data_IF_975880022611
#
_entry.id   IF_975880022611
#
_cell.length_a   1.000
_cell.length_b   1.000
_cell.length_c   1.000
_cell.angle_alpha   90.00
_cell.angle_beta   90.00
_cell.angle_gamma   90.00
#
_symmetry.space_group_name_H-M   'P 1'
#
loop_
_entity.id
_entity.type
_entity.pdbx_description
1 polymer ?
#
# COMPACT_ATOMS: atom_id res chain seq x y z
N UNK A 1 13.75 -3.75 2.82
CA UNK A 1 14.14 -4.43 3.99
C UNK A 1 15.62 -5.51 3.77
N UNK A 2 16.32 -5.90 4.69
CA UNK A 2 17.42 -6.60 4.70
C UNK A 2 16.96 -7.90 4.94
N UNK A 3 15.40 -8.43 5.21
CA UNK A 3 15.23 -9.45 5.67
C UNK A 3 15.72 -10.60 4.41
N UNK A 4 14.73 -12.22 4.67
CA UNK A 4 15.00 -13.14 3.65
C UNK A 4 14.41 -12.87 2.18
N UNK A 5 13.64 -11.99 1.63
CA UNK A 5 13.00 -11.77 0.37
C UNK A 5 12.00 -13.09 0.29
N UNK A 6 11.54 -13.01 -0.41
CA UNK A 6 10.13 -14.02 -1.33
C UNK A 6 10.34 -13.76 -2.83
N UNK A 7 9.80 -14.86 -3.25
CA UNK A 7 9.47 -15.08 -4.38
C UNK A 7 8.08 -14.40 -4.81
N UNK A 8 7.78 -13.12 -5.54
CA UNK A 8 6.85 -12.20 -5.80
C UNK A 8 6.06 -12.66 -6.27
N UNK A 9 6.34 -13.67 -7.85
CA UNK A 9 4.58 -14.18 -8.28
C UNK A 9 4.32 -15.73 -7.60
N UNK A 10 5.34 -16.42 -6.83
CA UNK A 10 4.70 -17.57 -6.51
C UNK A 10 4.09 -16.89 -5.25
N UNK A 11 4.32 -16.06 -4.04
CA UNK A 11 3.84 -15.46 -3.46
C UNK A 11 1.84 -14.55 -3.80
N UNK A 12 2.60 -13.82 -4.82
CA UNK A 12 0.64 -13.17 -5.09
C UNK A 12 -0.26 -14.31 -5.38
N UNK A 13 0.55 -15.43 -6.62
CA UNK A 13 -0.67 -16.91 -6.85
C UNK A 13 -1.13 -17.73 -5.78
N UNK A 14 -0.05 -17.64 -4.46
CA UNK A 14 -0.63 -18.37 -3.26
C UNK A 14 -1.94 -17.74 -2.12
N UNK A 15 -2.50 -16.62 -2.71
CA UNK A 15 -2.82 -15.81 -2.29
C UNK A 15 -4.23 -16.67 -1.07
N UNK A 16 -4.54 -17.73 -2.01
CA UNK A 16 -5.65 -18.48 -1.09
C UNK A 16 -5.60 -19.29 0.55
N UNK A 17 -4.38 -19.46 0.50
CA UNK A 17 -3.49 -19.24 1.84
C UNK A 17 -3.00 -18.49 2.84
N UNK A 18 -3.71 -17.02 3.22
CA UNK A 18 -3.29 -16.06 4.07
C UNK A 18 -1.92 -15.79 3.50
N UNK A 19 -1.13 -16.20 3.23
CA UNK A 19 0.22 -15.69 2.29
C UNK A 19 0.10 -15.11 1.08
N UNK A 20 0.33 -13.23 1.32
CA UNK A 20 -0.24 -12.68 0.13
C UNK A 20 -1.13 -11.94 0.14
N UNK A 21 -2.05 -11.91 1.70
CA UNK A 21 -3.34 -10.99 1.54
C UNK A 21 -2.73 -9.62 1.91
N UNK A 22 -1.46 -9.34 2.50
CA UNK A 22 -0.60 -7.83 2.66
C UNK A 22 -0.28 -7.15 1.08
N UNK A 23 -0.37 -8.04 0.23
CA UNK A 23 0.25 -7.23 -0.93
C UNK A 23 -0.52 -7.20 -2.00
N UNK A 24 -2.23 -8.23 -1.69
CA UNK A 24 -2.94 -7.64 -2.66
C UNK A 24 -3.73 -6.85 -2.07
N UNK A 25 -3.77 -6.40 -0.26
CA UNK A 25 -4.29 -5.43 0.09
C UNK A 25 -3.55 -4.13 -0.28
N UNK A 26 -2.39 -4.32 -0.58
CA UNK A 26 -1.52 -3.00 -1.27
C UNK A 26 -1.57 -2.51 -2.13
N UNK A 27 -2.02 -4.19 -3.21
CA UNK A 27 -2.25 -3.76 -5.10
C UNK A 27 -3.72 -2.96 -4.92
N UNK A 28 -4.56 -3.83 -4.72
CA UNK A 28 -5.88 -2.85 -4.21
C UNK A 28 -5.95 -1.86 -3.39
N UNK A 29 -5.54 -1.42 -2.77
CA UNK A 29 -5.42 -0.16 -1.88
C UNK A 29 -4.74 0.84 -3.25
N UNK A 30 -3.54 0.60 -3.57
CA UNK A 30 -3.31 1.55 -4.95
C UNK A 30 -3.88 1.62 -6.07
N UNK A 31 -4.50 0.61 -6.66
CA UNK A 31 -5.75 0.65 -7.44
C UNK A 31 -6.91 1.94 -7.26
N UNK A 32 -7.14 1.53 -5.89
CA UNK A 32 -8.25 2.88 -5.52
C UNK A 32 -8.04 4.12 -5.40
N UNK A 33 -6.60 4.45 -4.96
CA UNK A 33 -5.70 5.61 -5.27
C UNK A 33 -5.47 5.86 -6.34
N UNK A 34 -5.80 5.28 -7.35
CA UNK A 34 -4.88 5.68 -8.89
C UNK A 34 -3.38 5.79 -8.98
N UNK A 35 -2.54 4.71 -8.13
CA UNK A 35 -1.16 4.94 -7.68
C UNK A 35 -0.96 3.78 -8.10
N UNK A 36 0.42 3.39 -8.54
CA UNK A 36 1.15 2.40 -9.11
C UNK A 36 2.03 2.08 -7.60
N UNK A 37 2.12 0.81 -7.74
CA UNK A 37 2.84 -0.29 -6.98
C UNK A 37 3.77 -0.85 -7.74
N UNK A 38 5.38 -0.75 -7.31
CA UNK A 38 6.24 -2.22 -7.79
C UNK A 38 7.19 -2.98 -6.24
N UNK A 39 7.23 -3.79 -6.89
CA UNK A 39 7.56 -4.85 -5.70
C UNK A 39 9.22 -5.50 -5.84
N UNK A 40 10.11 -5.40 -5.60
CA UNK A 40 11.38 -6.25 -5.72
C UNK A 40 11.77 -6.82 -5.26
N UNK A 41 11.64 -7.76 -4.78
CA UNK A 41 12.11 -9.29 -3.83
C UNK A 41 12.81 -10.60 -4.20
N UNK A 42 14.01 -10.91 -4.15
CA UNK A 42 14.56 -12.08 -3.90
C UNK A 42 15.11 -12.30 -3.12
N UNK A 43 14.53 -13.87 -2.46
CA UNK A 43 14.91 -15.33 -1.76
C UNK A 43 16.55 -14.45 -1.40
N UNK A 44 17.09 -14.39 -0.35
CA UNK A 44 18.01 -14.51 0.11
C UNK A 44 18.83 -12.75 0.15
N UNK A 45 17.78 -11.84 -0.58
CA UNK A 45 18.14 -10.59 -0.72
C UNK A 45 18.07 -9.61 -0.20
N UNK A 46 16.46 -9.73 0.94
CA UNK A 46 15.91 -9.17 1.14
C UNK A 46 14.40 -8.42 0.04
N UNK A 47 13.70 -7.05 0.63
CA UNK A 47 12.25 -7.00 -0.55
C UNK A 47 12.55 -5.79 -0.45
N UNK A 48 12.51 -5.06 -1.38
CA UNK A 48 12.16 -3.35 -1.91
C UNK A 48 11.00 -3.11 -2.55
N UNK A 49 9.92 -2.02 -2.13
CA UNK A 49 8.29 -1.56 -1.76
C UNK A 49 8.49 -0.05 -2.50
N UNK A 50 8.12 0.43 -3.83
CA UNK A 50 8.34 1.54 -4.41
C UNK A 50 6.93 1.62 -4.56
N UNK A 51 6.01 2.84 -3.83
CA UNK A 51 4.68 3.06 -4.32
C UNK A 51 4.68 4.51 -4.60
N UNK A 52 3.81 4.93 -5.92
CA UNK A 52 3.67 6.35 -5.95
C UNK A 52 2.20 6.58 -5.73
N UNK A 53 2.00 7.82 -5.51
CA UNK A 53 0.54 7.98 -5.75
C UNK A 53 -0.03 9.69 -6.20
N UNK A 54 -0.90 9.91 -7.31
CA UNK A 54 -1.01 11.18 -7.45
C UNK A 54 -1.59 12.04 -6.28
N UNK A 55 -0.84 13.24 -6.17
CA UNK A 55 -1.17 14.00 -5.12
C UNK A 55 -2.27 15.26 -5.99
N UNK A 56 -3.46 15.25 -5.03
CA UNK A 56 -4.09 16.24 -5.61
C UNK A 56 -3.60 17.42 -5.26
N UNK A 57 -3.89 18.44 -5.76
CA UNK A 57 -3.55 19.91 -5.53
C UNK A 57 -4.42 20.09 -4.57
N UNK A 58 -3.15 20.89 -2.85
CA UNK A 58 -4.23 20.68 -1.94
C UNK A 58 -5.32 21.78 -1.61
N UNK A 59 -6.79 21.62 -2.21
CA UNK A 59 -7.65 22.49 -1.37
C UNK A 59 -7.76 22.52 -0.28
N UNK A 60 -7.67 23.37 0.34
CA UNK A 60 -8.03 23.83 1.57
C UNK A 60 -8.14 22.88 2.48
N UNK A 61 -7.55 22.40 3.41
CA UNK A 61 -7.83 21.21 4.54
C UNK A 61 -8.53 22.10 5.23
N UNK A 62 -9.99 21.96 5.02
CA UNK A 62 -11.22 23.11 5.92
C UNK A 62 -11.41 21.94 7.45
N UNK A 63 -10.38 22.26 8.05
CA UNK A 63 -10.16 22.20 9.43
C UNK A 63 -11.76 22.33 9.48
N UNK A 64 -12.91 21.40 9.78
CA UNK A 64 -14.21 21.29 10.57
C UNK A 64 -14.03 22.24 12.00
N UNK A 65 -14.03 23.64 11.66
CA UNK A 65 -14.13 23.88 12.93
C UNK A 65 -15.85 23.23 13.66
N UNK A 66 -15.73 22.53 14.63
CA UNK A 66 -16.89 22.18 15.27
C UNK A 66 -17.53 23.20 15.37
N UNK A 67 -18.52 23.18 15.55
CA UNK A 67 -19.48 24.93 15.81
C UNK A 67 -20.50 23.73 17.04
N UNK A 68 -20.63 23.85 18.00
CA UNK A 68 -21.68 22.69 18.94
C UNK A 68 -20.89 22.40 20.17
N UNK A 69 -20.75 22.82 20.87
CA UNK A 69 -21.17 22.66 22.12
C UNK A 69 -21.47 24.71 23.00
N UNK A 70 -22.79 24.58 22.78
CA UNK A 70 -23.86 25.47 24.29
C UNK A 70 -24.75 24.47 24.19
N UNK A 71 -24.62 24.18 25.51
CA UNK A 71 -25.93 24.16 26.13
C UNK A 71 -25.54 23.78 27.60
#
# INVERSE_FOLDING_TARGET
DHGKGFAVEATCQRAGQQVGIGLRGMEERMRLVGGRLEIRSTPGHGTEIHVWVPLTPMGEVRHASDPGTTR
#
